data_IF_237164210617
#
_entry.id   IF_237164210617
#
_cell.length_a   1.000
_cell.length_b   1.000
_cell.length_c   1.000
_cell.angle_alpha   90.00
_cell.angle_beta   90.00
_cell.angle_gamma   90.00
#
_symmetry.space_group_name_H-M   'P 1'
#
loop_
_entity.id
_entity.type
_entity.pdbx_description
1 polymer ?
#
# COMPACT_ATOMS: atom_id res chain seq x y z
N UNK A 1 -15.66 31.29 -27.00
CA UNK A 1 -15.31 32.57 -26.36
C UNK A 1 -14.30 32.58 -25.33
N UNK A 2 -12.67 31.58 -25.53
CA UNK A 2 -12.14 31.34 -24.44
C UNK A 2 -11.06 32.31 -23.53
N UNK A 3 -11.57 32.60 -22.33
CA UNK A 3 -11.06 33.77 -21.69
C UNK A 3 -9.46 33.14 -21.46
N UNK A 4 -8.26 33.57 -21.98
CA UNK A 4 -7.35 33.57 -21.60
C UNK A 4 -7.00 34.73 -20.64
N UNK A 5 -6.53 34.18 -19.20
CA UNK A 5 -6.74 34.51 -18.02
C UNK A 5 -5.06 34.87 -18.01
N UNK A 6 -4.42 36.31 -18.46
CA UNK A 6 -3.30 36.65 -18.05
C UNK A 6 -2.39 35.94 -17.12
N UNK A 7 -1.65 35.37 -16.90
CA UNK A 7 -0.44 35.23 -15.27
C UNK A 7 0.49 35.70 -15.79
N UNK A 8 1.03 36.24 -15.01
CA UNK A 8 1.69 37.25 -14.74
C UNK A 8 2.76 36.26 -14.38
N UNK A 9 3.94 36.61 -15.54
CA UNK A 9 5.60 36.28 -14.52
C UNK A 9 5.28 34.62 -15.06
N UNK A 10 5.53 34.57 -16.04
CA UNK A 10 5.74 32.71 -15.93
C UNK A 10 4.70 31.72 -17.50
N UNK A 11 5.33 31.62 -18.36
CA UNK A 11 4.78 30.36 -19.17
C UNK A 11 4.23 29.12 -18.46
N UNK A 12 2.83 28.97 -18.79
CA UNK A 12 2.08 27.81 -18.04
C UNK A 12 2.16 27.00 -19.37
N UNK A 13 2.10 25.68 -19.46
CA UNK A 13 1.87 25.09 -20.50
C UNK A 13 1.08 24.10 -19.72
N UNK A 14 -0.24 23.58 -20.05
CA UNK A 14 -0.84 22.73 -19.16
C UNK A 14 -1.16 21.76 -20.35
N UNK A 15 -0.37 20.15 -20.40
CA UNK A 15 -0.67 18.64 -20.66
C UNK A 15 -1.87 18.21 -20.07
N UNK A 16 -2.40 17.35 -20.94
CA UNK A 16 -3.08 16.41 -20.66
C UNK A 16 -2.63 15.19 -21.35
N UNK A 17 -2.06 14.30 -20.36
CA UNK A 17 -1.76 12.71 -21.19
C UNK A 17 -2.39 11.65 -20.12
N UNK A 18 -3.34 11.21 -20.99
CA UNK A 18 -3.83 9.74 -20.61
C UNK A 18 -2.99 8.56 -21.24
N UNK A 19 -2.42 7.91 -20.52
CA UNK A 19 -1.81 6.73 -20.67
C UNK A 19 -2.37 5.48 -20.42
N UNK A 20 -2.63 4.73 -21.27
CA UNK A 20 -2.79 3.07 -21.14
C UNK A 20 -1.68 2.03 -21.48
N UNK A 21 -1.70 1.38 -20.57
CA UNK A 21 -0.47 0.45 -21.10
C UNK A 21 -0.04 -0.49 -20.03
N UNK A 22 0.00 -1.98 -21.05
CA UNK A 22 -0.04 -3.11 -19.89
C UNK A 22 1.69 -3.37 -20.05
N UNK A 23 2.08 -3.66 -18.64
CA UNK A 23 3.42 -4.07 -18.22
C UNK A 23 3.49 -5.78 -17.84
N UNK A 24 4.33 -6.45 -18.12
CA UNK A 24 5.00 -8.11 -17.52
C UNK A 24 5.07 -7.54 -15.79
N UNK A 25 4.54 -7.62 -14.91
CA UNK A 25 4.55 -7.81 -13.27
C UNK A 25 6.01 -8.42 -12.66
N UNK A 26 6.15 -10.10 -13.52
CA UNK A 26 7.09 -10.34 -13.13
C UNK A 26 6.74 -11.76 -12.13
N UNK A 27 7.63 -12.70 -11.88
CA UNK A 27 6.98 -13.84 -11.19
C UNK A 27 6.76 -13.37 -9.83
N UNK A 28 7.98 -12.94 -9.46
CA UNK A 28 7.59 -12.66 -7.90
C UNK A 28 5.98 -11.47 -7.59
N UNK A 29 5.88 -10.90 -8.13
CA UNK A 29 4.99 -9.85 -7.97
C UNK A 29 3.53 -10.56 -8.34
N UNK A 30 3.33 -11.37 -9.41
CA UNK A 30 2.53 -12.33 -10.12
C UNK A 30 2.22 -13.50 -8.88
N UNK A 31 3.13 -14.27 -8.17
CA UNK A 31 2.56 -14.73 -6.88
C UNK A 31 2.24 -13.97 -6.10
N UNK A 32 2.19 -12.58 -5.76
CA UNK A 32 1.93 -12.29 -4.64
C UNK A 32 0.42 -11.46 -4.62
N UNK A 33 0.88 -11.12 -6.19
CA UNK A 33 -1.52 -11.16 -6.65
C UNK A 33 -2.04 -12.38 -6.17
N UNK A 34 -1.52 -12.93 -7.14
CA UNK A 34 -2.46 -15.06 -6.83
C UNK A 34 -2.75 -14.62 -5.40
N UNK A 35 -1.79 -14.77 -4.34
CA UNK A 35 -2.05 -15.02 -2.86
C UNK A 35 -3.26 -13.78 -2.58
N UNK A 36 -2.92 -12.96 -3.17
CA UNK A 36 -4.00 -11.47 -2.69
C UNK A 36 -5.41 -12.04 -2.78
N UNK A 37 -5.33 -12.47 -4.10
CA UNK A 37 -6.81 -13.28 -4.94
C UNK A 37 -7.65 -14.65 -3.86
N UNK A 38 -6.50 -15.68 -3.59
CA UNK A 38 -6.77 -16.18 -2.71
C UNK A 38 -6.92 -16.03 -1.19
N UNK A 39 -7.43 -14.62 -0.90
CA UNK A 39 -7.16 -14.31 0.60
C UNK A 39 -5.88 -14.61 1.38
N UNK A 40 -4.32 -14.39 0.86
CA UNK A 40 -3.23 -14.69 1.26
C UNK A 40 -2.35 -13.21 1.32
N UNK A 41 -1.56 -13.09 2.65
CA UNK A 41 -0.41 -11.82 2.17
C UNK A 41 0.65 -12.85 2.24
N UNK A 42 1.38 -12.77 1.07
CA UNK A 42 2.67 -13.72 1.13
C UNK A 42 3.99 -12.76 1.06
N UNK A 43 5.00 -13.05 1.41
CA UNK A 43 6.05 -12.52 1.79
C UNK A 43 7.23 -13.63 1.12
N UNK A 44 8.95 -12.86 1.12
CA UNK A 44 9.66 -13.69 0.55
C UNK A 44 10.98 -13.74 1.99
N UNK A 45 11.33 -14.71 1.78
CA UNK A 45 12.46 -14.89 3.38
C UNK A 45 13.51 -14.70 2.10
N UNK A 46 14.85 -14.14 2.85
CA UNK A 46 15.97 -14.46 2.53
C UNK A 46 16.89 -16.00 4.09
N UNK A 47 17.14 -16.82 3.12
CA UNK A 47 17.99 -17.84 4.49
C UNK A 47 18.95 -17.42 4.79
N UNK A 48 20.41 -16.39 3.94
CA UNK A 48 21.20 -16.07 4.24
C UNK A 48 21.24 -14.85 5.65
N UNK A 49 20.38 -13.79 4.89
CA UNK A 49 20.03 -12.90 6.56
C UNK A 49 18.85 -13.00 7.09
N UNK A 50 18.09 -14.16 7.05
CA UNK A 50 16.97 -14.11 8.04
C UNK A 50 16.21 -13.51 7.87
N UNK A 51 16.13 -12.28 7.09
CA UNK A 51 14.58 -11.60 6.94
C UNK A 51 13.67 -11.66 5.82
N UNK A 52 12.58 -11.63 6.13
CA UNK A 52 10.78 -12.05 5.36
C UNK A 52 11.17 -10.40 4.83
N UNK A 53 10.80 -10.13 3.96
CA UNK A 53 10.30 -8.77 2.77
C UNK A 53 8.60 -9.41 2.63
N UNK A 54 7.98 -8.04 2.83
CA UNK A 54 6.73 -7.79 2.42
C UNK A 54 6.78 -6.23 1.93
N UNK A 55 5.85 -5.58 1.01
CA UNK A 55 5.92 -6.75 -0.69
C UNK A 55 7.25 -7.88 -0.37
N UNK A 56 6.94 -9.01 -1.13
CA UNK A 56 8.43 -9.46 -1.75
C UNK A 56 9.23 -9.16 -2.72
N UNK A 57 10.30 -9.83 -2.75
CA UNK A 57 11.32 -9.56 -3.02
C UNK A 57 12.09 -10.75 -3.54
N UNK A 58 12.57 -10.16 -5.30
CA UNK A 58 13.57 -11.52 -5.51
C UNK A 58 14.86 -11.64 -5.06
N UNK A 59 15.16 -10.27 -4.29
CA UNK A 59 16.49 -10.15 -4.00
C UNK A 59 16.75 -9.61 -2.31
N UNK A 60 17.43 -10.14 -1.45
CA UNK A 60 17.69 -9.49 -0.10
C UNK A 60 18.76 -8.42 -0.38
N UNK A 61 18.49 -7.32 0.11
CA UNK A 61 18.52 -6.09 0.22
C UNK A 61 20.21 -6.01 1.13
N UNK A 62 20.38 -7.24 2.00
CA UNK A 62 21.67 -6.92 2.75
C UNK A 62 22.22 -8.15 2.03
N UNK A 63 22.05 -9.05 1.77
CA UNK A 63 23.07 -10.04 1.55
C UNK A 63 23.37 -10.29 0.06
N UNK A 64 22.59 -9.60 -0.83
CA UNK A 64 22.37 -9.54 -2.21
C UNK A 64 21.74 -10.79 -2.51
N UNK A 65 22.09 -11.66 -1.76
CA UNK A 65 21.19 -13.06 -2.21
C UNK A 65 19.83 -12.89 -2.42
N UNK A 66 19.66 -14.29 -3.51
CA UNK A 66 17.89 -14.32 -3.71
C UNK A 66 17.14 -14.58 -1.96
N UNK A 67 16.08 -14.27 -2.16
CA UNK A 67 15.14 -14.62 -1.49
C UNK A 67 14.59 -15.87 -1.81
N UNK A 68 14.59 -16.99 -1.30
CA UNK A 68 14.86 -18.13 -1.52
C UNK A 68 13.20 -19.02 -1.13
N UNK A 69 12.75 -18.58 -0.03
CA UNK A 69 11.47 -18.87 0.30
C UNK A 69 10.22 -18.23 0.45
N UNK A 70 8.71 -18.69 0.43
CA UNK A 70 8.12 -18.00 0.52
C UNK A 70 7.36 -18.01 1.90
N UNK A 71 6.57 -17.66 2.64
CA UNK A 71 6.19 -17.27 3.83
C UNK A 71 4.78 -16.88 3.35
N UNK A 72 3.84 -16.72 4.29
CA UNK A 72 2.76 -16.28 4.71
C UNK A 72 2.59 -15.30 6.24
N UNK A 73 2.71 -14.08 5.51
CA UNK A 73 2.65 -13.30 6.66
C UNK A 73 1.64 -13.49 7.77
N UNK A 74 1.48 -13.08 8.90
CA UNK A 74 0.47 -12.49 9.35
C UNK A 74 -0.75 -11.67 9.04
N UNK A 75 -1.84 -11.81 9.53
CA UNK A 75 -2.85 -10.58 9.36
C UNK A 75 -3.36 -9.64 10.07
N UNK A 76 -2.46 -9.78 11.01
CA UNK A 76 -2.21 -8.68 12.34
C UNK A 76 -0.87 -8.07 12.20
N UNK A 77 -0.72 -6.77 12.78
CA UNK A 77 0.81 -5.71 12.82
C UNK A 77 0.81 -4.51 13.13
N UNK A 78 1.49 -3.41 12.96
CA UNK A 78 1.90 -2.40 13.64
C UNK A 78 1.92 -1.53 12.81
N UNK A 79 1.22 -0.07 12.51
CA UNK A 79 1.37 1.12 12.25
C UNK A 79 2.81 1.41 12.06
N UNK A 80 3.85 1.62 11.48
CA UNK A 80 4.95 2.44 11.49
C UNK A 80 5.16 3.98 11.21
N UNK A 81 4.11 4.33 10.36
CA UNK A 81 3.53 5.47 9.67
C UNK A 81 2.12 5.60 9.36
N UNK A 82 1.70 6.56 9.29
CA UNK A 82 0.95 6.98 8.53
C UNK A 82 0.18 8.22 7.70
N UNK A 83 -0.93 8.48 7.06
CA UNK A 83 -1.62 9.96 7.00
C UNK A 83 -2.49 9.73 6.28
N UNK A 84 -3.44 11.24 6.63
CA UNK A 84 -4.64 11.09 5.98
C UNK A 84 -4.70 12.20 4.41
N UNK A 85 -4.63 11.37 3.29
CA UNK A 85 -5.04 12.14 2.08
C UNK A 85 -6.22 12.94 1.96
N UNK A 86 -5.80 14.54 1.85
CA UNK A 86 -7.44 15.16 2.01
C UNK A 86 -7.74 15.73 0.78
N UNK A 87 -7.00 15.85 -0.06
CA UNK A 87 -7.54 15.61 -1.98
C UNK A 87 -6.53 14.66 -2.61
N UNK A 88 -7.37 14.16 -3.32
CA UNK A 88 -7.05 12.86 -4.43
C UNK A 88 -6.58 12.96 -5.77
N UNK A 89 -6.15 12.39 -6.23
CA UNK A 89 -5.94 12.65 -7.80
C UNK A 89 -6.46 11.43 -8.42
N UNK A 90 -7.07 11.85 -10.17
CA UNK A 90 -7.95 10.61 -10.95
C UNK A 90 -6.97 9.01 -10.29
N UNK A 91 -8.03 8.07 -10.46
CA UNK A 91 -7.66 7.10 -10.28
C UNK A 91 -7.62 6.53 -8.82
N UNK A 92 -7.35 7.45 -7.81
CA UNK A 92 -7.09 7.37 -6.77
C UNK A 92 -8.88 7.01 -5.66
N UNK A 93 -8.71 6.49 -4.38
CA UNK A 93 -10.14 6.32 -3.65
C UNK A 93 -10.49 7.85 -3.49
N UNK A 94 -12.47 8.09 -3.64
CA UNK A 94 -12.40 9.51 -2.94
C UNK A 94 -12.01 10.03 -1.80
N UNK A 95 -10.91 10.97 -1.84
CA UNK A 95 -10.86 11.07 -0.28
C UNK A 95 -11.68 12.20 -0.06
N UNK A 96 -11.26 12.18 1.65
CA UNK A 96 -10.36 12.12 2.51
C UNK A 96 -10.44 10.44 2.32
N UNK A 97 -9.12 9.73 2.09
CA UNK A 97 -8.63 8.33 3.03
C UNK A 97 -7.87 8.46 3.72
N UNK A 98 -7.65 7.53 4.57
CA UNK A 98 -6.18 7.21 5.47
C UNK A 98 -5.36 6.14 4.79
N UNK A 99 -3.99 6.04 5.21
CA UNK A 99 -3.57 5.29 4.50
C UNK A 99 -2.05 4.86 5.26
N UNK A 100 -1.70 3.79 5.81
CA UNK A 100 -0.90 3.26 6.51
C UNK A 100 0.27 2.55 6.23
N UNK A 101 1.70 2.92 6.37
CA UNK A 101 2.63 1.45 6.16
C UNK A 101 2.46 0.87 7.83
N UNK A 102 2.58 -0.58 7.47
CA UNK A 102 2.03 -1.49 8.48
C UNK A 102 2.90 -2.36 8.08
N UNK A 103 3.64 -3.04 9.20
CA UNK A 103 4.75 -4.18 9.38
C UNK A 103 3.78 -5.48 10.22
N UNK A 104 3.44 -6.70 8.91
CA UNK A 104 2.82 -7.47 9.47
C UNK A 104 3.59 -8.46 10.41
N UNK A 105 2.60 -9.13 11.07
CA UNK A 105 3.76 -9.99 11.80
C UNK A 105 3.85 -11.40 11.21
N UNK A 106 5.13 -11.69 11.66
CA UNK A 106 6.53 -12.47 10.66
C UNK A 106 7.07 -11.86 9.52
N UNK A 107 6.76 -10.32 10.01
CA UNK A 107 7.54 -9.86 8.53
C UNK A 107 8.81 -8.60 9.12
N UNK A 108 10.07 -8.40 8.37
CA UNK A 108 11.03 -7.22 8.56
C UNK A 108 10.69 -5.91 7.97
N UNK A 109 10.00 -5.99 6.92
CA UNK A 109 9.37 -4.97 6.37
C UNK A 109 8.30 -4.26 6.05
N UNK A 110 7.67 -3.14 5.94
CA UNK A 110 6.07 -2.68 5.94
C UNK A 110 5.50 -2.59 4.63
N UNK A 111 4.27 -2.76 4.41
CA UNK A 111 3.72 -2.72 3.11
C UNK A 111 2.77 -1.70 3.33
N UNK A 112 2.46 -0.78 2.24
CA UNK A 112 1.37 0.56 2.48
C UNK A 112 0.02 0.08 1.92
N UNK A 113 -0.84 0.23 2.67
CA UNK A 113 -2.76 0.38 1.93
C UNK A 113 -3.69 0.67 3.15
N UNK A 114 -4.41 0.97 2.77
CA UNK A 114 -5.55 2.15 2.80
C UNK A 114 -6.09 1.70 4.33
N UNK A 115 -6.36 2.36 5.46
CA UNK A 115 -6.80 1.98 6.40
C UNK A 115 -8.45 2.39 6.25
N UNK A 116 -9.19 1.62 6.50
CA UNK A 116 -10.78 1.47 6.59
C UNK A 116 -11.45 1.68 8.12
N UNK A 117 -12.83 1.71 8.23
CA UNK A 117 -13.47 2.20 9.58
C UNK A 117 -13.06 3.47 10.62
N UNK A 118 -12.44 4.29 9.86
CA UNK A 118 -12.11 5.59 10.52
C UNK A 118 -13.24 6.68 10.06
N UNK A 119 -13.58 7.22 11.50
CA UNK A 119 -14.43 8.62 11.13
C UNK A 119 -13.22 9.74 10.41
N UNK A 120 -13.32 10.13 9.22
CA UNK A 120 -12.32 11.03 8.63
C UNK A 120 -13.52 12.44 8.67
N UNK A 121 -14.12 12.55 9.43
CA UNK A 121 -14.41 14.10 9.48
C UNK A 121 -13.87 14.84 10.76
N UNK A 122 -13.54 13.89 11.72
CA UNK A 122 -12.21 14.44 12.78
C UNK A 122 -10.96 14.02 12.02
N UNK A 123 -9.83 14.43 11.86
CA UNK A 123 -8.63 13.93 11.38
C UNK A 123 -7.71 13.83 12.48
N UNK A 124 -7.80 14.79 13.65
CA UNK A 124 -7.18 14.44 14.77
C UNK A 124 -7.63 13.17 15.45
N UNK A 125 -8.76 12.92 15.73
CA UNK A 125 -9.30 11.84 16.46
C UNK A 125 -8.28 10.41 15.23
N UNK A 126 -8.69 10.72 14.11
CA UNK A 126 -8.67 9.63 12.99
C UNK A 126 -6.81 9.60 13.23
N UNK A 127 -5.97 10.24 13.21
CA UNK A 127 -4.64 10.31 13.32
C UNK A 127 -3.86 9.29 14.60
N UNK A 128 -4.85 9.67 15.64
CA UNK A 128 -4.79 8.87 16.80
C UNK A 128 -5.04 7.71 16.75
N UNK A 129 -5.68 7.31 16.19
CA UNK A 129 -6.44 5.78 16.16
C UNK A 129 -5.11 5.39 14.95
N UNK A 130 -4.65 5.77 14.04
CA UNK A 130 -3.69 5.16 12.76
C UNK A 130 -2.66 5.88 13.46
N UNK A 131 -2.15 6.27 14.61
CA UNK A 131 -0.72 6.92 15.13
C UNK A 131 0.50 5.32 14.68
N UNK A 132 1.36 5.76 14.71
CA UNK A 132 3.16 4.85 14.79
C UNK A 132 2.42 3.84 16.47
N UNK A 133 2.88 2.88 16.47
CA UNK A 133 2.73 1.67 17.22
C UNK A 133 1.43 0.62 17.27
N UNK A 134 0.28 1.57 16.99
CA UNK A 134 -1.22 0.82 17.03
C UNK A 134 -1.20 -0.47 15.85
N UNK A 135 -2.25 -1.09 16.79
CA UNK A 135 -2.10 -2.46 15.60
C UNK A 135 -3.18 -2.42 14.77
N UNK A 136 -3.15 -2.98 13.78
CA UNK A 136 -4.41 -2.94 12.83
C UNK A 136 -4.49 -4.82 12.37
N UNK A 137 -5.15 -5.01 11.74
CA UNK A 137 -5.37 -6.62 11.22
C UNK A 137 -6.07 -5.77 9.34
N UNK A 138 -5.75 -7.18 9.10
CA UNK A 138 -5.77 -7.29 6.90
C UNK A 138 -7.49 -7.81 7.27
N UNK A 139 -8.07 -7.12 6.68
CA UNK A 139 -9.33 -7.21 5.90
C UNK A 139 -9.92 -7.37 4.41
N UNK A 140 -9.55 -8.33 4.16
CA UNK A 140 -9.89 -8.73 2.26
C UNK A 140 -11.16 -8.74 1.80
N UNK A 141 -11.41 -7.75 0.68
CA UNK A 141 -12.13 -7.54 -0.03
C UNK A 141 -13.25 -9.07 -0.34
N UNK A 142 -14.74 -9.13 -0.60
CA UNK A 142 -15.17 -9.87 -0.84
C UNK A 142 -15.12 -10.56 -2.18
N UNK A 143 -14.83 -9.33 -3.12
CA UNK A 143 -14.28 -9.88 -4.49
C UNK A 143 -12.87 -9.51 -4.71
N UNK A 144 -12.45 -9.96 -4.62
CA UNK A 144 -10.32 -10.41 -5.01
C UNK A 144 -10.20 -11.00 -6.76
N UNK A 145 -9.37 -9.76 -7.09
CA UNK A 145 -8.93 -9.80 -8.24
C UNK A 145 -7.35 -9.67 -8.73
N UNK A 146 -6.68 -9.84 -7.40
CA UNK A 146 -5.45 -10.39 -7.72
C UNK A 146 -4.39 -8.83 -7.81
N UNK A 147 -5.27 -7.79 -6.77
CA UNK A 147 -4.59 -6.70 -6.57
C UNK A 147 -4.29 -6.03 -5.91
N UNK A 148 -3.35 -4.84 -5.54
CA UNK A 148 -3.14 -4.53 -3.83
C UNK A 148 -4.48 -4.08 -3.03
N UNK A 149 -5.35 -3.45 -3.84
CA UNK A 149 -6.36 -3.24 -3.55
C UNK A 149 -7.21 -4.22 -2.80
N UNK A 150 -7.09 -5.36 -3.21
CA UNK A 150 -7.94 -6.72 -2.46
C UNK A 150 -8.18 -6.67 -1.19
N UNK A 151 -7.24 -5.71 -0.32
CA UNK A 151 -7.36 -5.61 1.16
C UNK A 151 -7.03 -4.28 1.72
N UNK A 152 -7.74 -3.83 2.89
CA UNK A 152 -7.17 -2.66 3.76
C UNK A 152 -7.10 -3.05 5.12
N UNK A 153 -6.24 -2.44 5.64
CA UNK A 153 -6.53 -2.88 7.22
C UNK A 153 -6.87 -2.12 8.19
N UNK A 154 -8.04 -2.40 8.67
CA UNK A 154 -8.41 -1.68 9.86
C UNK A 154 -7.57 -1.68 11.50
N UNK A 155 -8.09 -0.71 12.45
CA UNK A 155 -7.68 -0.64 13.44
C UNK A 155 -8.09 -1.66 14.41
N UNK A 156 -7.30 -2.30 15.37
CA UNK A 156 -7.78 -3.60 16.20
C UNK A 156 -8.11 -2.39 17.66
N UNK A 157 -8.95 -2.34 17.92
CA UNK A 157 -9.40 -1.56 19.31
C UNK A 157 -8.61 -2.31 20.73
#
# INVERSE_FOLDING_TARGET
MTETKNADAGSVITDHVTLRYDYAIGEVAGRFMQGLKDGKILATRCSKSGLTYLPPRSYCERSFEKCDSWVEAGLEGVIETSTIVVRGFEGMRKAPVAIAFVRLDGTDSAIANYVDGLDLTNYETAMKRIAPGRRVRVEFAKAREGRITDFSFVCVD
#
